data_IF_332350817225
#
_entry.id   IF_332350817225
#
_cell.length_a   1.000
_cell.length_b   1.000
_cell.length_c   1.000
_cell.angle_alpha   90.00
_cell.angle_beta   90.00
_cell.angle_gamma   90.00
#
_symmetry.space_group_name_H-M   'P 1'
#
loop_
_entity.id
_entity.type
_entity.pdbx_description
1 polymer ?
#
# COMPACT_ATOMS: atom_id res chain seq x y z
N UNK A 1 4.85 -8.61 -36.54
CA UNK A 1 3.91 -8.20 -35.18
C UNK A 1 2.70 -7.99 -36.31
N UNK A 2 1.47 -8.82 -35.71
CA UNK A 2 0.11 -9.06 -36.24
C UNK A 2 -0.75 -8.04 -35.91
N UNK A 3 -1.73 -7.47 -36.32
CA UNK A 3 -2.56 -6.56 -36.05
C UNK A 3 -3.37 -6.33 -34.90
N UNK A 4 -3.71 -7.86 -34.65
CA UNK A 4 -3.87 -8.35 -33.24
C UNK A 4 -3.13 -8.18 -32.41
N UNK A 5 -1.64 -8.48 -32.31
CA UNK A 5 -0.62 -8.01 -31.55
C UNK A 5 -0.39 -6.76 -31.01
N UNK A 6 -0.68 -5.67 -32.13
CA UNK A 6 -0.39 -4.16 -32.47
C UNK A 6 -1.41 -3.95 -31.66
N UNK A 7 -2.67 -4.16 -31.60
CA UNK A 7 -4.00 -3.96 -30.92
C UNK A 7 -3.90 -3.91 -29.27
N UNK A 8 -3.66 -5.48 -29.11
CA UNK A 8 -3.19 -5.64 -27.75
C UNK A 8 -2.63 -5.08 -27.01
N UNK A 9 -0.82 -4.51 -27.39
CA UNK A 9 -0.32 -3.74 -27.16
C UNK A 9 -0.82 -2.44 -26.77
N UNK A 10 -1.32 -1.63 -27.61
CA UNK A 10 -2.24 -0.54 -27.53
C UNK A 10 -3.25 -0.73 -26.51
N UNK A 11 -3.71 -1.71 -26.68
CA UNK A 11 -4.80 -1.69 -25.05
C UNK A 11 -4.20 -1.69 -23.80
N UNK A 12 -3.14 -2.36 -23.32
CA UNK A 12 -2.16 -2.47 -22.66
C UNK A 12 -1.62 -1.21 -22.12
N UNK A 13 -0.95 -0.18 -23.23
CA UNK A 13 -0.39 0.72 -22.62
C UNK A 13 -1.21 1.84 -22.43
N UNK A 14 -2.87 1.56 -22.93
CA UNK A 14 -3.90 2.87 -22.22
C UNK A 14 -3.59 2.27 -20.97
N UNK A 15 -3.90 1.05 -20.30
CA UNK A 15 -4.23 1.05 -18.66
C UNK A 15 -3.30 1.18 -18.13
N UNK A 16 -1.61 1.09 -18.65
CA UNK A 16 -0.59 1.89 -18.19
C UNK A 16 -0.54 2.97 -17.76
N UNK A 17 -0.71 3.93 -18.61
CA UNK A 17 -1.35 5.54 -18.66
C UNK A 17 -2.37 5.62 -17.73
N UNK A 18 -3.30 5.01 -17.89
CA UNK A 18 -4.57 4.75 -16.96
C UNK A 18 -3.77 5.29 -15.66
N UNK A 19 -3.45 4.06 -14.97
CA UNK A 19 -3.32 3.64 -13.93
C UNK A 19 -1.64 4.49 -13.13
N UNK A 20 -1.19 4.73 -13.91
CA UNK A 20 -0.48 6.06 -13.89
C UNK A 20 -0.54 7.29 -13.39
N UNK A 21 -1.29 7.55 -14.29
CA UNK A 21 -2.20 8.76 -14.01
C UNK A 21 -3.02 9.09 -12.86
N UNK A 22 -4.04 7.60 -12.48
CA UNK A 22 -4.74 7.84 -11.31
C UNK A 22 -3.77 7.78 -9.95
N UNK A 23 -2.56 7.12 -9.80
CA UNK A 23 -1.61 7.11 -8.87
C UNK A 23 -0.56 8.53 -8.27
N UNK A 24 -0.53 9.73 -9.76
CA UNK A 24 0.14 10.63 -9.57
C UNK A 24 -1.14 11.30 -9.19
N UNK A 25 -2.24 11.61 -9.93
CA UNK A 25 -3.29 12.36 -9.19
C UNK A 25 -3.48 12.12 -7.75
N UNK A 26 -3.46 10.70 -7.71
CA UNK A 26 -3.82 10.24 -5.82
C UNK A 26 -2.77 11.40 -4.61
N UNK A 27 -1.35 11.14 -5.05
CA UNK A 27 -0.71 11.43 -4.69
C UNK A 27 -0.33 13.14 -4.71
N UNK A 28 -1.01 13.81 -5.89
CA UNK A 28 -0.81 15.09 -5.98
C UNK A 28 -2.75 15.48 -5.14
N UNK A 29 -3.39 14.66 -4.78
CA UNK A 29 -4.21 15.03 -3.62
C UNK A 29 -3.68 14.76 -2.40
N UNK A 30 -2.78 13.63 -2.53
CA UNK A 30 -2.49 13.78 -0.64
C UNK A 30 -1.36 15.00 -0.54
N UNK A 31 -0.48 16.07 -1.44
CA UNK A 31 0.13 17.31 -1.22
C UNK A 31 -0.43 17.75 -1.30
N UNK A 32 -1.66 18.36 -2.00
CA UNK A 32 -2.64 19.81 -2.24
C UNK A 32 -4.02 19.77 -1.41
N UNK A 33 -4.18 18.72 -1.36
CA UNK A 33 -5.54 18.25 -0.52
C UNK A 33 -6.33 18.94 0.47
N UNK A 34 -5.45 19.45 1.52
CA UNK A 34 -4.96 20.28 2.46
C UNK A 34 -5.67 21.93 2.05
N UNK A 35 -6.74 22.03 2.01
CA UNK A 35 -7.60 23.54 1.85
C UNK A 35 -6.62 24.41 2.85
N UNK A 36 -5.35 24.81 3.43
CA UNK A 36 -5.16 26.14 3.46
C UNK A 36 -4.32 26.96 3.20
N UNK A 37 -4.34 27.59 2.65
CA UNK A 37 -2.91 28.92 2.13
C UNK A 37 -2.68 29.54 3.68
N UNK A 38 -1.52 29.08 4.18
CA UNK A 38 -0.84 29.98 5.70
C UNK A 38 -0.97 31.05 5.26
N UNK A 39 -1.97 31.76 6.24
CA UNK A 39 -2.08 33.32 6.33
C UNK A 39 -0.93 33.80 7.99
N UNK A 40 -1.03 33.03 8.25
CA UNK A 40 0.72 33.24 9.26
C UNK A 40 1.83 32.42 9.19
N UNK A 41 2.63 32.94 9.88
CA UNK A 41 4.30 31.84 9.77
C UNK A 41 3.94 30.58 10.97
N UNK A 42 2.95 30.90 11.83
CA UNK A 42 2.64 29.78 12.98
C UNK A 42 2.23 28.52 12.51
N UNK A 43 0.95 29.47 11.18
CA UNK A 43 0.29 28.01 10.12
C UNK A 43 0.97 27.91 9.62
N UNK A 44 1.91 28.17 8.82
CA UNK A 44 2.86 27.61 7.93
C UNK A 44 3.78 26.40 8.62
N UNK A 45 4.26 26.57 9.87
CA UNK A 45 5.38 26.01 10.58
C UNK A 45 4.56 24.68 11.27
N UNK A 46 3.31 24.81 11.53
CA UNK A 46 2.20 23.69 11.58
C UNK A 46 1.67 23.09 10.51
N UNK A 47 1.40 23.38 9.88
CA UNK A 47 1.70 22.65 8.56
C UNK A 47 3.37 21.54 7.58
N UNK A 48 3.81 22.21 7.76
CA UNK A 48 5.34 21.69 7.63
C UNK A 48 5.46 20.57 8.65
N UNK A 49 5.00 20.77 9.74
CA UNK A 49 5.19 19.51 10.74
C UNK A 49 4.05 18.57 10.38
N UNK A 50 3.39 18.40 9.38
CA UNK A 50 2.67 16.95 8.61
C UNK A 50 3.10 16.40 7.75
N UNK A 51 4.25 17.07 7.04
CA UNK A 51 5.22 16.67 5.78
C UNK A 51 5.78 15.17 5.99
N UNK A 52 6.47 14.52 7.41
CA UNK A 52 6.46 13.46 7.91
C UNK A 52 5.86 12.15 7.54
N UNK A 53 4.52 12.69 8.11
CA UNK A 53 3.50 12.21 7.69
C UNK A 53 2.87 11.73 6.47
N UNK A 54 2.78 12.44 5.87
CA UNK A 54 2.47 12.87 4.14
C UNK A 54 3.37 12.14 3.37
N UNK A 55 4.86 11.96 3.71
CA UNK A 55 5.96 11.88 3.01
C UNK A 55 5.85 10.14 2.80
N UNK A 56 5.60 10.11 4.48
CA UNK A 56 5.50 8.38 4.88
C UNK A 56 4.46 7.85 4.20
N UNK A 57 2.93 8.44 3.84
CA UNK A 57 1.64 7.88 2.93
C UNK A 57 2.16 8.01 1.67
N UNK A 58 2.90 9.08 1.19
CA UNK A 58 3.22 8.94 0.01
C UNK A 58 3.91 7.80 -1.06
N UNK A 59 5.20 7.54 0.01
CA UNK A 59 5.78 6.52 0.20
C UNK A 59 5.15 5.24 -0.23
N UNK A 60 4.13 4.82 0.77
CA UNK A 60 3.42 4.03 0.73
C UNK A 60 2.70 3.29 -0.30
N UNK A 61 1.89 4.41 -1.39
CA UNK A 61 1.23 4.37 -2.18
C UNK A 61 2.02 4.33 -3.72
N UNK A 62 3.18 4.96 -3.72
CA UNK A 62 3.63 5.07 -4.28
C UNK A 62 4.85 3.37 -4.81
N UNK A 63 5.06 2.87 -3.61
CA UNK A 63 5.66 1.30 -3.77
C UNK A 63 4.33 0.41 -4.23
N UNK A 64 3.07 0.69 -3.96
CA UNK A 64 1.76 -0.04 -4.36
C UNK A 64 2.16 -0.14 -6.09
N UNK A 65 1.85 1.40 -6.88
CA UNK A 65 2.40 1.65 -7.66
C UNK A 65 3.32 1.38 -8.53
N UNK A 66 4.62 1.34 -7.81
CA UNK A 66 5.83 0.28 -7.89
C UNK A 66 5.54 -0.98 -8.36
N UNK A 67 4.95 -1.55 -7.54
CA UNK A 67 4.30 -3.31 -7.53
C UNK A 67 3.54 -3.65 -9.12
N UNK A 68 2.80 -2.62 -9.15
CA UNK A 68 1.95 -2.43 -10.38
C UNK A 68 2.61 -2.61 -11.59
N UNK A 69 3.99 -1.74 -11.77
CA UNK A 69 5.30 -1.23 -12.19
C UNK A 69 6.18 -2.77 -12.92
N UNK A 70 6.07 -3.47 -11.73
CA UNK A 70 6.76 -4.86 -11.95
C UNK A 70 5.81 -5.92 -12.27
N UNK A 71 4.88 -5.93 -12.02
CA UNK A 71 4.05 -6.33 -12.79
C UNK A 71 3.88 -6.65 -14.23
N UNK A 72 3.34 -5.49 -14.75
CA UNK A 72 3.56 -5.39 -16.23
C UNK A 72 4.72 -5.61 -16.98
N UNK A 73 5.66 -5.45 -16.82
CA UNK A 73 7.01 -5.99 -17.00
C UNK A 73 7.12 -7.53 -17.32
N UNK A 74 6.04 -8.52 -16.43
CA UNK A 74 5.62 -9.55 -16.72
C UNK A 74 4.62 -10.06 -17.68
N UNK A 75 4.22 -9.13 -17.65
CA UNK A 75 2.72 -9.15 -18.39
C UNK A 75 1.76 -8.08 -19.73
N UNK A 76 3.22 -8.25 -21.12
CA UNK A 76 3.18 -7.12 -21.59
C UNK A 76 1.91 -7.15 -22.53
N UNK A 77 1.01 -8.22 -22.53
CA UNK A 77 -0.62 -8.22 -23.02
C UNK A 77 -1.45 -7.83 -22.07
N UNK A 78 -2.58 -7.42 -22.94
CA UNK A 78 -4.01 -6.84 -22.23
C UNK A 78 -4.42 -8.10 -21.94
N UNK A 79 -5.00 -8.51 -20.82
CA UNK A 79 -5.99 -9.56 -20.23
C UNK A 79 -6.65 -8.79 -19.09
N UNK A 80 -7.91 -9.92 -19.40
CA UNK A 80 -9.50 -9.29 -18.41
C UNK A 80 -8.93 -9.51 -17.31
N UNK A 81 -8.34 -10.13 -16.57
CA UNK A 81 -8.28 -10.42 -15.17
C UNK A 81 -7.22 -9.58 -14.38
N UNK A 82 -5.63 -8.68 -15.29
CA UNK A 82 -5.38 -7.85 -15.16
C UNK A 82 -5.49 -6.63 -15.23
N UNK A 83 -6.44 -6.28 -15.97
CA UNK A 83 -7.23 -5.44 -16.17
C UNK A 83 -8.40 -5.06 -14.99
N UNK A 84 -9.09 -6.01 -14.50
CA UNK A 84 -9.87 -6.16 -13.42
C UNK A 84 -9.50 -5.68 -12.38
N UNK A 85 -8.20 -6.64 -12.03
CA UNK A 85 -7.11 -6.29 -10.60
C UNK A 85 -6.73 -4.78 -10.67
N UNK A 86 -6.07 -4.32 -11.48
CA UNK A 86 -5.58 -3.00 -11.91
C UNK A 86 -6.47 -1.41 -11.77
N UNK A 87 -7.39 -1.60 -12.13
CA UNK A 87 -8.35 -0.68 -11.73
C UNK A 87 -9.17 -1.06 -10.07
N UNK A 88 -9.03 -2.25 -9.46
CA UNK A 88 -9.35 -2.32 -8.04
C UNK A 88 -8.03 -1.57 -7.25
N UNK A 89 -7.00 -1.48 -8.11
CA UNK A 89 -5.83 -1.15 -7.02
C UNK A 89 -5.92 -0.04 -7.27
N UNK A 90 -6.23 0.82 -8.40
CA UNK A 90 -6.57 2.03 -8.48
C UNK A 90 -7.22 3.03 -7.52
N UNK A 91 -8.81 1.74 -7.72
CA UNK A 91 -9.98 2.36 -6.94
C UNK A 91 -9.29 2.13 -5.50
N UNK A 92 -8.62 1.16 -4.92
CA UNK A 92 -8.17 1.13 -3.65
C UNK A 92 -7.35 2.36 -3.40
N UNK A 93 -6.35 2.55 -3.77
CA UNK A 93 -5.43 3.39 -3.68
C UNK A 93 -6.17 5.07 -3.22
N UNK A 94 -6.95 5.43 -4.54
CA UNK A 94 -7.89 6.44 -4.13
C UNK A 94 -9.03 6.39 -2.93
N UNK A 95 -9.43 5.19 -2.64
CA UNK A 95 -9.76 5.38 -1.13
C UNK A 95 -9.27 5.47 -0.04
N UNK A 96 -7.98 4.67 0.04
CA UNK A 96 -7.14 5.11 1.12
C UNK A 96 -6.51 6.03 1.15
N UNK A 97 -6.28 6.97 0.23
CA UNK A 97 -4.60 7.71 -0.09
C UNK A 97 -5.56 8.84 1.81
N UNK A 98 -6.75 9.19 1.91
CA UNK A 98 -6.96 10.17 2.68
C UNK A 98 -7.11 9.50 4.23
N UNK A 99 -7.17 8.39 4.57
CA UNK A 99 -7.68 7.45 5.46
C UNK A 99 -5.93 7.31 5.87
N UNK A 100 -4.99 6.71 5.08
CA UNK A 100 -3.48 6.55 5.27
C UNK A 100 -2.58 7.71 5.79
N UNK A 101 -3.04 9.18 4.98
CA UNK A 101 -2.42 9.90 5.35
C UNK A 101 -2.87 9.91 7.13
N UNK A 102 -3.92 9.78 7.68
CA UNK A 102 -4.47 10.41 8.61
C UNK A 102 -3.84 9.43 9.46
N UNK A 103 -4.07 7.93 9.39
CA UNK A 103 -2.97 6.89 9.99
C UNK A 103 -1.34 7.31 10.62
N UNK A 104 -0.64 8.06 9.41
CA UNK A 104 0.24 8.15 9.30
C UNK A 104 0.47 9.60 10.34
N UNK A 105 -0.05 10.61 10.28
CA UNK A 105 0.06 11.69 10.79
C UNK A 105 -0.54 11.43 12.62
N UNK A 106 -1.79 10.35 13.06
CA UNK A 106 -2.00 10.04 14.11
C UNK A 106 -0.64 9.56 14.79
N UNK A 107 -0.02 8.70 13.83
CA UNK A 107 1.53 8.00 14.58
C UNK A 107 2.24 8.74 14.79
N UNK A 108 2.67 9.98 13.81
CA UNK A 108 3.57 10.65 14.03
C UNK A 108 3.57 11.55 14.98
N UNK A 109 2.10 12.23 15.59
CA UNK A 109 1.77 12.77 16.62
C UNK A 109 1.74 12.60 17.82
N UNK A 110 1.71 11.20 18.20
CA UNK A 110 1.97 10.04 19.14
C UNK A 110 3.32 10.08 19.50
N UNK A 111 3.78 9.32 18.54
CA UNK A 111 5.82 9.27 18.66
C UNK A 111 6.31 10.75 18.91
N UNK A 112 6.60 11.91 18.34
CA UNK A 112 6.98 12.99 18.55
C UNK A 112 6.14 13.64 19.71
N UNK A 113 5.29 13.13 20.70
CA UNK A 113 4.29 13.99 21.81
C UNK A 113 3.92 15.09 21.47
N UNK A 114 3.18 15.09 20.16
CA UNK A 114 2.57 16.30 19.74
C UNK A 114 3.34 17.21 19.33
N UNK A 115 4.54 16.99 19.01
CA UNK A 115 5.57 17.82 17.86
C UNK A 115 5.00 17.92 16.46
N UNK A 116 5.07 16.64 16.02
CA UNK A 116 4.13 16.44 14.36
C UNK A 116 3.11 16.02 14.46
N UNK A 117 2.64 16.79 13.19
CA UNK A 117 1.38 16.28 12.90
C UNK A 117 0.16 16.71 14.35
N UNK A 118 -0.16 18.01 15.01
CA UNK A 118 -0.67 18.47 15.84
C UNK A 118 -1.91 18.48 15.96
N UNK A 119 -2.67 18.30 15.10
CA UNK A 119 -4.01 18.39 14.30
C UNK A 119 -4.70 16.91 14.69
N UNK A 120 -3.78 15.75 14.41
CA UNK A 120 -4.32 14.53 14.57
C UNK A 120 -4.44 13.71 15.92
N UNK A 121 -5.12 14.17 16.83
CA UNK A 121 -4.56 14.13 18.26
C UNK A 121 -5.82 12.88 18.34
N UNK A 122 -5.09 11.51 19.18
CA UNK A 122 -6.21 10.52 19.00
C UNK A 122 -6.85 10.93 20.30
N UNK A 123 -8.36 11.20 20.22
CA UNK A 123 -8.44 11.67 21.73
C UNK A 123 -9.57 10.18 22.52
N UNK A 124 -9.85 9.42 21.49
CA UNK A 124 -10.72 8.53 22.24
C UNK A 124 -10.04 6.81 21.71
N UNK A 125 -10.11 5.52 22.63
CA UNK A 125 -9.87 4.33 22.01
C UNK A 125 -10.00 3.93 20.80
N UNK A 126 -11.50 4.45 20.91
CA UNK A 126 -12.55 4.15 19.18
C UNK A 126 -11.82 4.85 18.12
N UNK A 127 -10.79 5.90 18.13
CA UNK A 127 -10.21 6.36 17.48
C UNK A 127 -8.70 5.58 17.29
N UNK A 128 -8.60 4.77 18.04
CA UNK A 128 -7.10 4.08 18.67
C UNK A 128 -7.59 2.85 16.96
N UNK A 129 -8.48 2.50 17.61
CA UNK A 129 -8.80 0.64 16.58
C UNK A 129 -9.21 1.59 15.71
N UNK A 130 -9.66 2.37 14.99
CA UNK A 130 -10.06 2.76 13.68
C UNK A 130 -8.96 2.75 12.92
N UNK A 131 -8.03 4.00 13.86
CA UNK A 131 -6.68 4.00 12.61
C UNK A 131 -6.14 2.57 12.12
N UNK A 132 -5.98 1.37 13.57
CA UNK A 132 -5.29 0.26 13.32
C UNK A 132 -6.07 -0.84 12.45
N UNK A 133 -7.13 -0.54 12.61
CA UNK A 133 -8.23 -1.45 11.83
C UNK A 133 -8.29 -0.86 10.31
N UNK A 134 -8.21 0.87 9.73
CA UNK A 134 -8.17 1.22 8.63
C UNK A 134 -7.01 0.71 8.15
N UNK A 135 -5.61 0.71 9.11
CA UNK A 135 -4.17 1.18 8.00
C UNK A 135 -3.87 -0.44 8.10
N UNK A 136 -4.38 -1.73 8.92
CA UNK A 136 -4.57 -2.97 8.33
C UNK A 136 -5.24 -3.54 7.08
N UNK A 137 -6.54 -2.86 7.21
CA UNK A 137 -7.53 -3.51 6.14
C UNK A 137 -6.50 -2.49 4.37
N UNK A 138 -6.13 -0.96 4.65
CA UNK A 138 -5.40 -0.49 3.55
C UNK A 138 -4.41 -1.22 3.00
N UNK A 139 -3.57 -2.03 3.53
CA UNK A 139 -2.43 -3.04 3.49
C UNK A 139 -2.63 -4.20 2.84
N UNK A 140 -4.45 -4.46 3.69
CA UNK A 140 -4.46 -6.09 2.95
C UNK A 140 -5.27 -5.83 2.06
N UNK A 141 -6.16 -5.17 1.70
CA UNK A 141 -6.73 -4.93 0.14
C UNK A 141 -5.91 -4.68 -1.04
N UNK A 142 -4.79 -3.54 -0.45
CA UNK A 142 -3.93 -3.06 -1.80
C UNK A 142 -3.11 -4.17 -2.12
N UNK A 143 -2.39 -4.55 -1.20
CA UNK A 143 -0.97 -6.13 -1.84
C UNK A 143 -2.05 -6.76 -2.10
N UNK A 144 -3.26 -7.27 -1.32
CA UNK A 144 -4.01 -8.46 -2.02
C UNK A 144 -4.15 -8.46 -3.50
N UNK A 145 -4.06 -7.41 -3.61
CA UNK A 145 -4.21 -6.84 -5.41
C UNK A 145 -3.07 -6.63 -6.13
N UNK A 146 -2.03 -6.72 -5.42
CA UNK A 146 -0.70 -7.53 -6.13
C UNK A 146 -0.37 -8.77 -5.88
N UNK A 147 -1.07 -9.50 -5.13
CA UNK A 147 -0.61 -10.72 -4.54
C UNK A 147 -1.52 -11.10 -5.88
N UNK A 148 -2.69 -11.16 -6.19
CA UNK A 148 -3.41 -11.57 -7.46
C UNK A 148 -3.05 -11.02 -8.29
N UNK A 149 -2.46 -9.87 -8.97
CA UNK A 149 -1.65 -9.65 -10.13
C UNK A 149 -0.33 -10.31 -10.53
N UNK A 150 0.08 -10.81 -9.45
CA UNK A 150 1.68 -11.48 -9.69
C UNK A 150 1.02 -13.02 -9.43
N UNK A 151 -0.07 -13.93 -9.10
CA UNK A 151 -0.27 -14.85 -9.15
C UNK A 151 -0.80 -15.28 -10.79
N UNK A 152 -1.80 -14.22 -11.15
CA UNK A 152 -2.34 -14.21 -12.80
C UNK A 152 -0.90 -14.20 -13.26
N UNK A 153 0.35 -13.18 -13.51
CA UNK A 153 1.07 -13.96 -13.96
C UNK A 153 2.16 -14.89 -14.12
N UNK A 154 1.93 -15.84 -12.75
CA UNK A 154 2.50 -16.73 -12.60
C UNK A 154 1.72 -18.05 -13.26
N UNK A 155 0.26 -17.79 -13.77
CA UNK A 155 -0.21 -18.87 -14.57
C UNK A 155 -0.18 -18.55 -16.16
N UNK A 156 0.22 -17.52 -16.40
CA UNK A 156 0.33 -16.88 -18.03
C UNK A 156 0.89 -18.14 -19.07
N UNK A 157 0.37 -19.21 -19.68
CA UNK A 157 0.91 -19.66 -20.64
C UNK A 157 2.55 -19.17 -21.19
N UNK A 158 3.16 -20.10 -21.79
CA UNK A 158 4.37 -19.64 -22.10
C UNK A 158 5.55 -18.93 -21.39
N UNK A 159 5.18 -18.32 -20.68
CA UNK A 159 5.78 -17.95 -19.44
C UNK A 159 7.30 -18.62 -18.71
N UNK A 160 8.75 -18.07 -19.65
CA UNK A 160 10.16 -19.02 -19.19
C UNK A 160 9.59 -19.40 -17.78
N UNK A 161 10.52 -20.30 -17.08
CA UNK A 161 10.62 -20.84 -15.73
C UNK A 161 11.11 -19.99 -14.84
N UNK A 162 12.28 -18.96 -15.22
CA UNK A 162 12.80 -18.23 -14.74
C UNK A 162 11.53 -16.79 -14.45
N UNK A 163 11.31 -16.44 -15.03
CA UNK A 163 10.03 -15.21 -15.41
C UNK A 163 8.92 -15.51 -14.08
N UNK A 164 8.59 -17.13 -14.71
CA UNK A 164 7.32 -17.41 -13.78
C UNK A 164 7.57 -17.56 -12.28
N UNK A 165 9.06 -17.85 -11.73
CA UNK A 165 9.93 -18.35 -10.36
C UNK A 165 9.88 -16.52 -9.82
N UNK A 166 10.03 -15.59 -10.96
CA UNK A 166 9.94 -14.44 -10.59
C UNK A 166 8.02 -14.04 -9.86
N UNK A 167 7.60 -14.43 -10.87
CA UNK A 167 5.91 -13.86 -10.53
C UNK A 167 5.57 -14.32 -9.18
N UNK A 168 6.28 -15.79 -8.69
CA UNK A 168 5.68 -16.32 -7.79
C UNK A 168 6.35 -15.87 -6.70
N UNK A 169 7.78 -15.68 -6.62
CA UNK A 169 8.59 -14.75 -5.35
C UNK A 169 7.69 -13.91 -5.35
N UNK A 170 7.29 -12.62 -6.34
CA UNK A 170 7.02 -11.33 -5.76
C UNK A 170 4.97 -11.66 -5.23
N UNK A 171 4.20 -12.68 -5.46
CA UNK A 171 3.18 -12.97 -4.86
C UNK A 171 3.51 -13.44 -3.95
N UNK A 172 4.58 -13.86 -2.93
CA UNK A 172 4.96 -14.87 -1.76
C UNK A 172 5.47 -13.20 -1.03
N UNK A 173 5.96 -12.16 -1.79
CA UNK A 173 6.50 -11.24 -0.95
C UNK A 173 5.54 -10.09 -0.78
N UNK A 174 4.55 -9.98 -1.79
CA UNK A 174 3.10 -9.15 -1.64
C UNK A 174 2.29 -10.26 -0.25
N UNK A 175 2.33 -11.12 0.11
CA UNK A 175 1.25 -12.10 0.97
C UNK A 175 1.40 -11.33 2.52
N UNK A 176 2.76 -11.35 2.45
CA UNK A 176 3.48 -10.69 3.95
C UNK A 176 2.56 -9.28 4.44
N UNK A 177 2.61 -8.43 3.49
CA UNK A 177 2.02 -7.18 4.23
C UNK A 177 0.43 -7.35 4.48
N UNK A 178 -0.40 -8.47 3.63
CA UNK A 178 -1.76 -8.53 4.25
C UNK A 178 -1.41 -9.26 4.90
N UNK A 179 -0.99 -11.00 5.38
CA UNK A 179 -1.03 -11.19 6.13
C UNK A 179 -1.22 -10.23 8.12
N UNK A 180 0.10 -9.25 7.54
CA UNK A 180 0.33 -8.58 8.69
C UNK A 180 -0.43 -7.66 8.58
N UNK A 181 -0.98 -7.30 8.02
CA UNK A 181 -2.20 -6.40 8.08
C UNK A 181 -3.74 -6.74 8.36
N UNK A 182 -4.09 -7.93 8.05
CA UNK A 182 -4.95 -9.39 8.70
C UNK A 182 -4.69 -9.30 9.71
N UNK A 183 -3.19 -9.42 10.33
CA UNK A 183 -2.80 -10.18 11.79
C UNK A 183 -3.35 -8.57 12.89
N UNK A 184 -3.07 -7.59 12.13
CA UNK A 184 -2.87 -6.14 13.36
C UNK A 184 -4.52 -5.69 12.99
N UNK A 185 -5.81 -6.48 12.10
CA UNK A 185 -6.90 -5.70 12.37
C UNK A 185 -7.36 -7.13 13.56
N UNK A 186 -7.11 -8.06 13.17
CA UNK A 186 -7.66 -8.99 14.27
C UNK A 186 -7.23 -9.08 15.59
N UNK A 187 -6.00 -8.38 16.16
CA UNK A 187 -5.80 -7.82 17.47
C UNK A 187 -6.05 -7.15 17.61
N UNK A 188 -6.62 -5.95 17.42
CA UNK A 188 -7.28 -4.76 16.75
C UNK A 188 -8.70 -5.13 17.96
N UNK A 189 -9.45 -6.12 17.21
CA UNK A 189 -10.94 -6.42 17.23
C UNK A 189 -10.87 -7.29 18.79
N UNK A 190 -9.87 -8.12 18.79
CA UNK A 190 -9.51 -9.10 20.39
C UNK A 190 -9.05 -8.17 21.24
N UNK A 191 -8.75 -7.13 20.98
CA UNK A 191 -8.13 -6.14 22.55
C UNK A 191 -9.23 -5.28 23.33
N UNK A 192 -9.58 -6.35 24.76
CA UNK A 192 -10.37 -5.50 25.00
C UNK A 192 -10.35 -3.72 25.18
N UNK A 193 -11.11 -2.97 25.59
CA UNK A 193 -11.50 -1.51 25.51
C UNK A 193 -10.54 -0.93 26.93
N UNK A 194 -10.25 -2.08 27.96
CA UNK A 194 -9.53 -1.75 29.39
C UNK A 194 -8.05 -2.18 29.41
N UNK A 195 -7.63 -2.49 28.05
CA UNK A 195 -5.98 -2.74 27.70
C UNK A 195 -5.45 -1.01 27.69
N UNK A 196 -4.60 -1.05 29.00
CA UNK A 196 -3.74 -0.10 28.76
C UNK A 196 -2.68 -0.38 28.42
N UNK A 197 -1.91 0.94 28.61
CA UNK A 197 0.20 0.17 28.37
C UNK A 197 0.49 -0.52 27.18
N UNK A 198 1.42 -1.20 26.94
CA UNK A 198 2.20 -1.62 25.65
C UNK A 198 1.36 -2.37 25.32
N UNK A 199 0.25 -2.85 25.65
CA UNK A 199 -0.68 -4.00 24.99
C UNK A 199 -1.62 -2.96 23.96
N UNK A 200 -2.00 -1.76 23.93
CA UNK A 200 -2.17 -0.65 22.98
C UNK A 200 -1.68 -0.58 22.12
N UNK A 201 -0.83 -1.04 21.97
CA UNK A 201 0.49 -0.39 21.00
C UNK A 201 0.93 -1.46 19.65
N UNK A 202 0.54 -2.96 20.66
CA UNK A 202 0.72 -4.38 19.80
C UNK A 202 0.16 -4.15 18.39
N UNK A 203 -0.78 -3.56 17.85
CA UNK A 203 -1.20 -4.27 16.45
C UNK A 203 -0.60 -3.29 15.60
N UNK A 204 0.79 -1.97 15.99
CA UNK A 204 1.33 -1.07 15.55
C UNK A 204 2.21 -1.79 15.29
N UNK A 205 2.86 -2.65 16.28
CA UNK A 205 4.25 -3.13 16.55
C UNK A 205 4.35 -4.49 15.39
N UNK A 206 3.22 -5.13 15.29
CA UNK A 206 2.90 -6.37 14.09
C UNK A 206 3.75 -5.96 12.66
N UNK A 207 3.26 -4.59 12.49
CA UNK A 207 4.02 -4.15 11.42
C UNK A 207 5.79 -3.60 11.34
N UNK A 208 6.49 -3.97 12.53
CA UNK A 208 7.91 -4.38 12.29
C UNK A 208 7.86 -5.62 11.48
N UNK A 209 7.24 -6.60 11.95
CA UNK A 209 7.98 -8.12 11.13
C UNK A 209 7.46 -7.46 9.36
N UNK A 210 7.66 -6.43 8.36
CA UNK A 210 7.71 -6.08 7.50
C UNK A 210 9.27 -6.41 7.08
N UNK A 211 9.99 -6.24 7.92
CA UNK A 211 11.64 -6.83 7.72
C UNK A 211 12.08 -7.78 7.21
N UNK A 212 10.96 -8.64 7.92
CA UNK A 212 11.11 -9.72 7.62
C UNK A 212 10.61 -10.82 5.83
N UNK A 213 10.28 -9.26 4.93
CA UNK A 213 9.82 -9.75 3.87
C UNK A 213 11.35 -10.45 2.70
N UNK A 214 12.68 -9.24 3.33
CA UNK A 214 13.67 -9.99 2.12
C UNK A 214 13.63 -11.26 2.66
N UNK A 215 14.19 -11.85 3.62
CA UNK A 215 14.64 -13.14 4.58
C UNK A 215 13.63 -14.05 3.75
N UNK A 216 12.03 -14.04 4.14
CA UNK A 216 11.00 -14.98 3.40
C UNK A 216 11.10 -15.13 1.54
N UNK A 217 11.42 -14.22 1.49
CA UNK A 217 11.57 -13.72 -0.20
C UNK A 217 13.13 -14.20 -0.48
N UNK A 218 13.88 -14.36 0.09
CA UNK A 218 15.21 -15.11 -0.47
C UNK A 218 15.37 -16.68 0.09
N UNK A 219 14.53 -16.94 0.92
CA UNK A 219 14.93 -18.57 1.35
C UNK A 219 13.46 -19.18 0.24
N UNK A 220 12.05 -18.90 -0.09
CA UNK A 220 11.42 -18.94 -1.05
C UNK A 220 12.39 -18.84 -2.52
N UNK A 221 12.90 -17.86 -3.21
CA UNK A 221 13.88 -17.97 -4.45
C UNK A 221 15.02 -19.52 -4.05
N UNK A 222 15.19 -19.60 -3.06
CA UNK A 222 16.97 -20.58 -2.75
C UNK A 222 15.73 -21.61 -2.80
N UNK A 223 14.59 -22.02 -2.65
CA UNK A 223 14.25 -23.42 -2.37
C UNK A 223 13.46 -23.95 -3.93
N UNK A 224 13.75 -23.02 -4.69
CA UNK A 224 12.90 -23.05 -6.18
C UNK A 224 13.56 -23.11 -7.46
N UNK A 225 15.18 -22.45 -6.97
CA UNK A 225 16.00 -22.51 -8.00
C UNK A 225 16.95 -22.99 -8.35
N UNK A 226 16.61 -24.51 -7.62
CA UNK A 226 17.61 -25.57 -7.91
C UNK A 226 16.39 -26.55 -8.87
#
# INVERSE_FOLDING_TARGET
MSVTEQREGIEAGRLDMFVDGAFAFTLTLLAIGGETIPDSGSRLVALLRGIPAAACCFAQIAMMWHGHVRWRRLCPRSTTPGLLFSLVLVFLALVFVYPLHMVYASAFCGFSGGLLSPEFTMKSWLDIKAVYVCFGLAFACMSGTLVLLFRHAARQPGLAGATRLQARVEAVGWSLPVAIGLVSVVLTLLLPDTTGGLLTALPGMVYMLMFLTGPVVSGFRRRYAS
#
